data_IF_317963011351
#
_entry.id   IF_317963011351
#
_cell.length_a   1.000
_cell.length_b   1.000
_cell.length_c   1.000
_cell.angle_alpha   90.00
_cell.angle_beta   90.00
_cell.angle_gamma   90.00
#
_symmetry.space_group_name_H-M   'P 1'
#
loop_
_entity.id
_entity.type
_entity.pdbx_description
1 polymer ?
#
# COMPACT_ATOMS: atom_id res chain seq x y z
N UNK A 1 15.31 -7.35 -30.94
CA UNK A 1 16.05 -7.60 -29.98
C UNK A 1 15.71 -5.70 -29.21
N UNK A 2 15.25 -5.18 -29.64
CA UNK A 2 14.61 -3.97 -28.62
C UNK A 2 13.10 -4.65 -27.95
N UNK A 3 12.24 -5.37 -28.36
CA UNK A 3 11.39 -5.72 -26.97
C UNK A 3 12.02 -6.59 -25.86
N UNK A 4 12.93 -7.49 -25.54
CA UNK A 4 13.52 -8.11 -24.74
C UNK A 4 14.24 -6.90 -23.95
N UNK A 5 14.72 -6.19 -24.44
CA UNK A 5 15.37 -5.03 -23.41
C UNK A 5 14.43 -4.19 -22.90
N UNK A 6 13.12 -3.86 -23.16
CA UNK A 6 11.74 -3.16 -23.10
C UNK A 6 11.37 -4.23 -21.89
N UNK A 7 11.26 -5.44 -21.59
CA UNK A 7 10.57 -6.30 -21.03
C UNK A 7 11.50 -6.50 -19.86
N UNK A 8 13.04 -6.52 -20.02
CA UNK A 8 13.60 -6.44 -19.06
C UNK A 8 13.67 -5.31 -18.16
N UNK A 9 13.87 -4.20 -18.56
CA UNK A 9 13.26 -2.73 -17.86
C UNK A 9 12.27 -2.67 -17.39
N UNK A 10 10.91 -3.19 -17.83
CA UNK A 10 10.01 -2.97 -17.38
C UNK A 10 9.48 -4.43 -15.79
N UNK A 11 10.24 -5.43 -16.37
CA UNK A 11 10.11 -6.57 -15.27
C UNK A 11 11.12 -6.12 -14.27
N UNK A 12 12.61 -5.19 -14.35
CA UNK A 12 13.01 -4.56 -13.16
C UNK A 12 12.65 -3.55 -12.41
N UNK A 13 11.65 -2.30 -12.94
CA UNK A 13 10.53 -1.58 -12.60
C UNK A 13 9.69 -2.57 -11.32
N UNK A 14 8.85 -3.07 -12.23
CA UNK A 14 7.68 -4.08 -11.20
C UNK A 14 8.58 -4.72 -10.40
N UNK A 15 9.51 -5.29 -10.81
CA UNK A 15 10.11 -6.35 -9.25
C UNK A 15 10.49 -5.30 -8.51
N UNK A 16 11.10 -4.26 -8.31
CA UNK A 16 11.86 -3.09 -7.76
C UNK A 16 10.23 -2.29 -6.80
N UNK A 17 9.26 -2.24 -7.71
CA UNK A 17 8.06 -1.27 -7.04
C UNK A 17 7.46 -2.27 -6.06
N UNK A 18 7.52 -3.63 -6.57
CA UNK A 18 6.84 -4.76 -5.21
C UNK A 18 7.79 -4.98 -4.73
N UNK A 19 9.15 -5.02 -4.86
CA UNK A 19 9.93 -5.13 -3.25
C UNK A 19 10.10 -4.30 -2.44
N UNK A 20 9.56 -3.00 -2.95
CA UNK A 20 9.61 -1.43 -1.68
C UNK A 20 8.27 -1.96 -0.62
N UNK A 21 7.66 -3.15 -0.74
CA UNK A 21 6.53 -3.42 0.30
C UNK A 21 5.71 -2.28 0.07
N UNK A 22 5.33 -1.65 -0.52
CA UNK A 22 4.18 -0.46 -0.86
C UNK A 22 2.82 -1.51 -1.45
N UNK A 23 3.04 -2.49 -1.72
CA UNK A 23 1.66 -3.12 -2.44
C UNK A 23 1.64 -2.66 -3.62
N UNK A 24 0.03 -3.31 -4.39
CA UNK A 24 -0.75 -2.66 -5.20
C UNK A 24 -1.03 -1.45 -5.02
N UNK A 25 -1.51 -0.76 -3.60
CA UNK A 25 -1.93 0.85 -3.73
C UNK A 25 -0.68 1.67 -3.67
N UNK A 26 0.20 1.57 -3.07
CA UNK A 26 1.13 2.17 -3.53
C UNK A 26 1.57 2.92 -4.87
N UNK A 27 1.71 1.65 -5.54
CA UNK A 27 1.81 1.69 -6.57
C UNK A 27 0.77 2.53 -7.94
N UNK A 28 -0.26 2.60 -7.04
CA UNK A 28 -1.56 3.29 -7.87
C UNK A 28 -1.78 4.89 -7.30
N UNK A 29 -1.30 4.81 -5.96
CA UNK A 29 -1.14 6.38 -5.57
C UNK A 29 -0.19 7.09 -6.26
N UNK A 30 1.58 6.05 -6.71
CA UNK A 30 2.33 7.07 -7.27
C UNK A 30 2.02 7.34 -8.59
N UNK A 31 1.29 6.14 -9.41
CA UNK A 31 0.96 6.59 -10.58
C UNK A 31 0.01 7.52 -10.58
N UNK A 32 -0.67 7.97 -10.17
CA UNK A 32 -1.75 9.17 -10.33
C UNK A 32 -1.15 10.70 -9.67
N UNK A 33 -0.35 10.43 -8.76
CA UNK A 33 0.78 11.66 -8.24
C UNK A 33 1.55 11.80 -9.02
N UNK A 34 2.18 11.06 -10.31
CA UNK A 34 3.28 11.34 -10.67
C UNK A 34 2.90 11.20 -12.28
N UNK A 35 2.29 10.74 -12.58
CA UNK A 35 1.49 10.66 -14.20
C UNK A 35 0.48 11.80 -14.42
N UNK A 36 -0.84 11.92 -13.35
CA UNK A 36 -1.95 12.62 -13.72
C UNK A 36 -1.92 13.86 -12.62
N UNK A 37 -0.63 14.24 -11.96
CA UNK A 37 -0.24 14.88 -11.37
C UNK A 37 -1.71 15.40 -10.31
N UNK A 38 -2.02 14.58 -9.44
CA UNK A 38 -3.11 14.35 -8.71
C UNK A 38 -2.60 15.00 -7.55
N UNK A 39 -3.27 15.59 -6.35
CA UNK A 39 -3.30 16.05 -4.91
C UNK A 39 -3.09 14.16 -4.29
N UNK A 40 -1.87 14.27 -3.11
CA UNK A 40 -2.03 12.97 -2.23
C UNK A 40 -3.09 12.80 -1.73
N UNK A 41 -3.77 13.82 -1.14
CA UNK A 41 -5.59 13.43 -0.75
C UNK A 41 -6.39 12.39 -1.58
N UNK A 42 -6.34 13.08 -2.53
CA UNK A 42 -7.12 12.61 -3.92
C UNK A 42 -6.76 11.44 -4.01
N UNK A 43 -5.54 11.11 -4.38
CA UNK A 43 -4.71 9.46 -4.62
C UNK A 43 -4.84 8.94 -4.03
N UNK A 44 -4.53 9.03 -2.71
CA UNK A 44 -5.16 8.17 -1.23
C UNK A 44 -6.34 7.60 -1.25
N UNK A 45 -7.59 8.56 -1.18
CA UNK A 45 -9.18 8.60 -1.43
C UNK A 45 -9.43 7.60 -2.67
N UNK A 46 -8.40 8.25 -3.89
CA UNK A 46 -8.95 6.81 -5.58
C UNK A 46 -8.37 5.50 -4.71
N UNK A 47 -7.16 5.42 -4.29
CA UNK A 47 -6.35 3.88 -4.34
C UNK A 47 -7.46 3.31 -2.84
N UNK A 48 -7.89 4.11 -1.93
CA UNK A 48 -8.92 2.91 -0.91
C UNK A 48 -10.45 2.85 -1.74
N UNK A 49 -10.96 3.86 -2.67
CA UNK A 49 -12.05 3.14 -3.53
C UNK A 49 -12.12 1.80 -4.54
N UNK A 50 -10.59 1.98 -4.77
CA UNK A 50 -10.22 0.68 -5.42
C UNK A 50 -9.58 -0.17 -3.98
N UNK A 51 -9.38 -0.43 -3.16
CA UNK A 51 -9.66 -1.48 -1.99
C UNK A 51 -11.03 -2.29 -2.01
N UNK A 52 -11.93 -1.46 -1.53
CA UNK A 52 -13.19 -1.56 -1.36
C UNK A 52 -13.72 -3.11 -2.49
N UNK A 53 -13.95 -3.30 -2.95
CA UNK A 53 -14.02 -4.40 -3.86
C UNK A 53 -13.41 -5.41 -3.79
N UNK A 54 -11.55 -5.45 -3.98
CA UNK A 54 -10.78 -6.13 -2.88
C UNK A 54 -11.88 -6.82 -2.07
N UNK A 55 -11.64 -6.02 -1.04
CA UNK A 55 -12.01 -6.25 0.54
C UNK A 55 -12.87 -6.89 0.59
N UNK A 56 -14.47 -6.38 -0.28
CA UNK A 56 -15.48 -7.43 -0.54
C UNK A 56 -15.10 -8.72 -0.66
N UNK A 57 -14.72 -9.16 -1.56
CA UNK A 57 -13.78 -10.17 -2.39
C UNK A 57 -13.04 -11.00 -1.08
N UNK A 58 -12.23 -10.13 -0.41
CA UNK A 58 -11.60 -10.93 0.70
C UNK A 58 -11.77 -11.60 1.35
N UNK A 59 -13.33 -10.55 2.43
CA UNK A 59 -14.22 -10.69 3.53
C UNK A 59 -14.93 -12.14 2.61
N UNK A 60 -15.53 -11.98 1.70
CA UNK A 60 -16.42 -12.95 0.90
C UNK A 60 -15.59 -14.66 1.06
N UNK A 61 -14.26 -14.88 0.64
CA UNK A 61 -13.41 -15.50 0.24
C UNK A 61 -12.91 -16.16 1.90
N UNK A 62 -12.67 -15.28 2.82
CA UNK A 62 -12.32 -15.67 4.18
C UNK A 62 -13.57 -16.01 5.21
N UNK A 63 -14.68 -15.92 4.93
CA UNK A 63 -16.29 -16.14 5.30
C UNK A 63 -16.49 -17.82 5.04
N UNK A 64 -16.27 -17.61 3.34
CA UNK A 64 -16.70 -19.26 2.96
C UNK A 64 -15.78 -20.11 3.59
N UNK A 65 -14.28 -19.68 3.91
CA UNK A 65 -13.45 -20.57 5.05
C UNK A 65 -13.48 -21.02 6.02
N UNK A 66 -14.48 -20.36 6.81
CA UNK A 66 -14.11 -19.83 8.90
C UNK A 66 -13.46 -19.72 8.53
N UNK A 67 -12.42 -18.92 8.28
CA UNK A 67 -11.23 -18.29 8.82
C UNK A 67 -11.30 -17.11 9.38
N UNK A 68 -12.31 -16.30 10.15
CA UNK A 68 -12.85 -15.50 10.48
C UNK A 68 -13.11 -15.39 12.05
N UNK A 69 -12.19 -15.09 12.71
CA UNK A 69 -12.36 -15.26 14.14
C UNK A 69 -13.59 -13.18 13.83
N UNK A 70 -14.89 -13.51 14.65
CA UNK A 70 -16.03 -12.55 14.20
C UNK A 70 -15.80 -11.26 15.63
N UNK A 71 -15.27 -12.19 16.58
CA UNK A 71 -15.18 -11.87 17.88
C UNK A 71 -13.76 -10.87 18.03
N UNK A 72 -12.75 -11.17 17.59
CA UNK A 72 -11.90 -10.72 17.43
C UNK A 72 -11.97 -9.19 16.01
N UNK A 73 -12.63 -9.68 15.22
CA UNK A 73 -12.46 -8.56 14.25
C UNK A 73 -13.51 -7.12 14.37
N UNK A 74 -14.50 -7.38 15.62
CA UNK A 74 -15.46 -6.27 16.38
C UNK A 74 -15.02 -5.77 17.07
N UNK A 75 -13.85 -6.28 17.97
CA UNK A 75 -13.11 -5.72 18.53
C UNK A 75 -11.91 -5.03 18.06
N UNK A 76 -11.39 -4.96 17.12
CA UNK A 76 -10.64 -4.35 15.83
C UNK A 76 -11.16 -3.33 15.01
N UNK A 77 -12.57 -3.31 14.47
CA UNK A 77 -13.25 -2.62 13.78
C UNK A 77 -13.73 -0.95 14.71
N UNK A 78 -13.79 -1.01 15.80
CA UNK A 78 -14.23 0.16 16.00
C UNK A 78 -13.06 1.69 16.25
N UNK A 79 -11.04 0.42 16.51
CA UNK A 79 -10.12 1.27 16.48
C UNK A 79 -9.93 1.24 15.18
N UNK A 80 -10.23 0.71 13.94
CA UNK A 80 -9.75 1.40 12.93
C UNK A 80 -10.47 2.46 12.23
N UNK A 81 -12.09 2.56 12.91
CA UNK A 81 -12.63 3.61 12.22
C UNK A 81 -12.10 4.40 13.11
N UNK A 82 -11.84 4.75 14.63
CA UNK A 82 -11.65 5.75 15.12
C UNK A 82 -10.28 6.05 14.48
N UNK A 83 -9.34 5.22 14.44
CA UNK A 83 -7.91 5.45 13.19
C UNK A 83 -7.99 6.01 12.22
N UNK A 84 -9.00 5.79 11.44
CA UNK A 84 -9.78 6.34 9.92
C UNK A 84 -9.67 7.62 10.14
N UNK A 85 -10.95 8.16 10.74
CA UNK A 85 -11.31 9.49 11.44
C UNK A 85 -10.41 10.40 11.92
N UNK A 86 -9.21 9.67 12.66
CA UNK A 86 -8.39 10.34 12.86
C UNK A 86 -7.32 10.80 12.04
N UNK A 87 -6.53 9.62 11.29
CA UNK A 87 -6.27 10.03 9.90
C UNK A 87 -6.85 11.49 8.96
N UNK A 88 -7.84 11.25 8.55
CA UNK A 88 -8.84 12.05 7.73
C UNK A 88 -8.87 13.63 8.32
N UNK A 89 -8.84 13.46 9.71
CA UNK A 89 -8.94 14.62 10.26
C UNK A 89 -7.56 15.53 10.56
N UNK A 90 -6.64 14.86 10.46
CA UNK A 90 -5.11 14.95 10.71
C UNK A 90 -4.93 15.34 9.24
N UNK A 91 -5.11 14.57 8.44
CA UNK A 91 -5.00 14.85 6.80
C UNK A 91 -5.46 16.55 6.37
N UNK A 92 -7.11 16.73 6.56
CA UNK A 92 -7.29 18.20 6.55
C UNK A 92 -6.87 19.02 7.07
N UNK A 93 -5.89 18.82 8.02
CA UNK A 93 -5.31 20.45 9.16
C UNK A 93 -4.23 20.59 8.31
N UNK A 94 -4.07 19.18 7.83
CA UNK A 94 -2.64 19.90 7.39
C UNK A 94 -2.60 20.41 5.17
N UNK A 95 -2.05 21.01 4.97
CA UNK A 95 -1.87 22.05 3.75
C UNK A 95 -1.59 20.75 2.74
N UNK A 96 -1.76 20.45 1.47
CA UNK A 96 -1.61 19.28 1.24
C UNK A 96 -0.29 19.03 0.45
N UNK A 97 0.68 20.40 0.23
CA UNK A 97 1.81 20.60 0.05
C UNK A 97 2.86 19.77 1.08
N UNK A 98 2.36 20.00 2.51
CA UNK A 98 2.92 18.87 3.56
C UNK A 98 2.90 17.51 3.37
N UNK A 99 1.43 17.50 3.17
CA UNK A 99 1.00 15.41 2.98
C UNK A 99 1.79 14.95 1.86
N UNK A 100 2.24 15.58 0.88
CA UNK A 100 2.88 15.30 -0.57
C UNK A 100 4.80 14.92 0.11
N UNK A 101 4.98 16.11 0.87
CA UNK A 101 6.29 16.55 1.00
C UNK A 101 6.54 14.85 2.38
N UNK A 102 5.73 14.81 3.09
CA UNK A 102 5.52 13.85 4.27
C UNK A 102 5.35 12.87 3.68
N UNK A 103 4.92 12.26 2.53
CA UNK A 103 4.81 10.91 1.80
C UNK A 103 6.22 11.00 1.03
N UNK A 104 6.26 11.46 0.40
CA UNK A 104 7.62 11.20 -0.24
C UNK A 104 9.03 11.19 0.25
N UNK A 105 9.25 11.95 1.29
CA UNK A 105 10.31 11.18 2.21
C UNK A 105 9.76 9.68 3.00
N UNK A 106 8.38 9.85 3.18
CA UNK A 106 8.16 8.20 3.45
C UNK A 106 9.04 7.40 2.40
N UNK A 107 8.46 7.17 1.24
CA UNK A 107 8.80 6.58 -0.06
C UNK A 107 10.14 6.48 -0.16
N UNK A 108 11.00 7.70 0.20
CA UNK A 108 12.42 8.05 0.48
C UNK A 108 13.09 6.68 1.01
N UNK A 109 12.78 6.87 2.48
CA UNK A 109 12.83 6.40 3.93
C UNK A 109 13.00 5.01 3.49
N UNK A 110 11.85 4.63 2.90
CA UNK A 110 11.48 3.62 2.62
C UNK A 110 12.59 2.87 1.55
N UNK A 111 12.86 3.28 0.62
CA UNK A 111 13.77 2.82 -0.58
C UNK A 111 15.56 2.85 -0.15
N UNK A 112 15.77 3.47 0.78
CA UNK A 112 16.64 3.68 0.94
C UNK A 112 16.44 2.40 1.93
N UNK A 113 15.76 2.53 3.08
CA UNK A 113 15.91 1.50 4.17
C UNK A 113 15.90 0.10 3.68
N UNK A 114 15.44 -0.08 2.50
CA UNK A 114 15.25 -1.58 1.60
C UNK A 114 16.27 -1.89 0.65
N UNK A 115 17.10 -0.52 0.09
CA UNK A 115 18.56 -0.83 -0.08
C UNK A 115 19.77 -1.30 0.70
N UNK A 116 19.41 -0.45 2.12
CA UNK A 116 20.32 -0.61 2.72
C UNK A 116 20.17 -2.44 3.93
N UNK A 117 18.90 -2.68 3.50
CA UNK A 117 18.36 -3.86 4.44
C UNK A 117 19.43 -5.01 3.74
N UNK A 118 19.93 -5.29 4.22
CA UNK A 118 20.94 -6.97 4.18
C UNK A 118 19.71 -8.07 4.19
N UNK A 119 19.00 -8.15 2.92
CA UNK A 119 18.24 -9.33 2.46
C UNK A 119 18.33 -10.46 4.08
N UNK A 120 18.04 -10.50 5.01
CA UNK A 120 17.94 -11.29 5.98
C UNK A 120 16.54 -12.63 5.74
N UNK A 121 16.94 -13.08 4.50
CA UNK A 121 16.20 -14.61 4.43
C UNK A 121 15.88 -15.00 5.74
N UNK A 122 14.73 -14.50 6.23
CA UNK A 122 13.84 -15.66 6.91
C UNK A 122 12.29 -16.25 6.14
N UNK A 123 12.92 -16.73 5.66
CA UNK A 123 12.32 -18.19 5.03
C UNK A 123 12.45 -19.29 5.88
N UNK A 124 11.69 -19.54 7.11
CA UNK A 124 11.68 -20.80 7.74
C UNK A 124 10.81 -20.62 8.77
N UNK A 125 10.03 -21.95 8.95
CA UNK A 125 8.92 -21.96 9.87
C UNK A 125 7.79 -21.42 9.86
N UNK A 126 6.68 -22.22 8.55
CA UNK A 126 5.01 -22.65 9.02
C UNK A 126 4.64 -23.47 8.29
N UNK A 127 5.51 -24.99 8.04
CA UNK A 127 5.18 -26.01 7.84
C UNK A 127 5.62 -27.28 8.99
N UNK A 128 5.15 -27.33 9.75
CA UNK A 128 4.67 -28.14 11.07
C UNK A 128 3.63 -28.36 11.79
#
# INVERSE_FOLDING_TARGET
>A
MSGWLIAGIASLIAGFVSALGLGGGGILVLYLTLFLGMEQMQAGGINLIFFLPLAAVSIFIHVKHHLIDYKFALKCAPFGVAGAFLGVWLANTLHPVWVSKGFAAFVLVLGIRELFSKGKKDIESEQK
#
